data_IF_848920628524
#
_entry.id   IF_848920628524
#
_cell.length_a   1.000
_cell.length_b   1.000
_cell.length_c   1.000
_cell.angle_alpha   90.00
_cell.angle_beta   90.00
_cell.angle_gamma   90.00
#
_symmetry.space_group_name_H-M   'P 1'
#
loop_
_entity.id
_entity.type
_entity.pdbx_description
1 polymer ?
#
# COMPACT_ATOMS: atom_id res chain seq x y z
N UNK A 1 22.51 11.85 -0.56
CA UNK A 1 22.06 10.76 -1.33
C UNK A 1 23.23 9.85 -1.87
N UNK A 2 23.75 8.96 -0.98
CA UNK A 2 25.32 7.90 -1.84
C UNK A 2 24.19 7.40 -2.92
N UNK A 3 24.30 7.50 -3.90
CA UNK A 3 24.45 6.69 -5.35
C UNK A 3 24.24 5.25 -4.85
N UNK A 4 22.71 5.05 -5.30
CA UNK A 4 22.29 3.86 -6.24
C UNK A 4 23.59 3.56 -6.54
N UNK A 5 24.38 2.29 -6.10
CA UNK A 5 25.85 1.64 -6.53
C UNK A 5 25.49 1.11 -8.14
N UNK A 6 24.55 0.89 -8.96
CA UNK A 6 23.65 0.42 -9.79
C UNK A 6 22.68 1.16 -10.72
N UNK A 7 22.61 2.53 -10.56
CA UNK A 7 21.64 3.30 -11.38
C UNK A 7 20.02 3.05 -11.31
N UNK A 8 19.15 3.57 -12.49
CA UNK A 8 18.05 3.36 -12.30
C UNK A 8 17.65 2.20 -12.50
N UNK A 9 18.19 0.72 -13.07
CA UNK A 9 17.82 -0.12 -13.50
C UNK A 9 18.11 -0.81 -12.36
N UNK A 10 19.72 -1.01 -11.38
CA UNK A 10 19.09 -1.32 -10.10
C UNK A 10 18.13 -0.95 -9.11
N UNK A 11 17.51 0.33 -9.62
CA UNK A 11 16.47 0.80 -8.75
C UNK A 11 14.97 0.32 -8.95
N UNK A 12 14.95 -0.34 -10.21
CA UNK A 12 13.52 -1.23 -10.93
C UNK A 12 13.80 -2.38 -9.58
N UNK A 13 15.04 -3.30 -9.92
CA UNK A 13 15.17 -5.22 -10.11
C UNK A 13 14.76 -4.75 -8.49
N UNK A 14 15.14 -3.83 -7.71
CA UNK A 14 15.21 -4.02 -6.22
C UNK A 14 13.97 -3.85 -5.71
N UNK A 15 13.08 -3.07 -6.77
CA UNK A 15 11.56 -2.88 -6.17
C UNK A 15 10.90 -3.34 -6.40
N UNK A 16 10.86 -3.97 -7.64
CA UNK A 16 9.65 -5.05 -8.15
C UNK A 16 10.14 -5.93 -7.61
N UNK A 17 11.15 -6.51 -7.61
CA UNK A 17 11.71 -7.93 -6.98
C UNK A 17 11.10 -7.92 -5.83
N UNK A 18 11.17 -6.91 -4.88
CA UNK A 18 10.81 -7.08 -3.50
C UNK A 18 9.04 -7.34 -2.67
N UNK A 19 8.04 -6.61 -4.36
CA UNK A 19 6.78 -6.53 -4.52
C UNK A 19 6.46 -7.77 -5.01
N UNK A 20 6.81 -7.76 -6.42
CA UNK A 20 5.71 -8.98 -7.35
C UNK A 20 6.37 -10.65 -7.22
N UNK A 21 7.39 -10.45 -6.48
CA UNK A 21 8.15 -12.07 -6.14
C UNK A 21 6.79 -12.63 -4.95
N UNK A 22 6.97 -11.71 -3.92
CA UNK A 22 5.37 -12.37 -3.16
C UNK A 22 4.57 -12.13 -3.62
N UNK A 23 3.83 -11.17 -4.10
CA UNK A 23 2.81 -11.39 -4.71
C UNK A 23 2.18 -12.63 -5.55
N UNK A 24 3.02 -12.40 -6.86
CA UNK A 24 2.94 -14.07 -7.89
C UNK A 24 3.18 -15.12 -6.74
N UNK A 25 3.83 -15.58 -5.90
CA UNK A 25 3.51 -16.65 -5.21
C UNK A 25 2.43 -16.95 -4.40
N UNK A 26 1.96 -15.56 -3.90
CA UNK A 26 1.24 -15.58 -2.98
C UNK A 26 -0.69 -15.24 -3.94
N UNK A 27 -0.41 -14.70 -4.52
CA UNK A 27 -1.54 -14.58 -5.70
C UNK A 27 -1.39 -15.78 -6.49
N UNK A 28 -0.45 -16.21 -6.97
CA UNK A 28 -0.42 -17.40 -7.88
C UNK A 28 -1.30 -18.49 -7.20
N UNK A 29 -0.97 -19.04 -5.91
CA UNK A 29 -1.67 -20.10 -5.22
C UNK A 29 -2.91 -19.68 -4.37
N UNK A 30 -3.46 -18.65 -4.46
CA UNK A 30 -5.16 -18.41 -4.20
C UNK A 30 -5.72 -18.70 -5.63
N UNK A 31 -5.11 -17.92 -6.74
CA UNK A 31 -5.53 -18.31 -8.24
C UNK A 31 -6.00 -19.94 -8.52
N UNK A 32 -4.79 -20.83 -8.51
CA UNK A 32 -4.76 -21.49 -8.77
C UNK A 32 -6.09 -22.78 -8.03
N UNK A 33 -5.79 -22.46 -6.52
CA UNK A 33 -7.25 -22.92 -5.96
C UNK A 33 -8.55 -22.60 -6.26
N UNK A 34 -8.33 -21.45 -7.01
CA UNK A 34 -9.98 -20.62 -7.34
C UNK A 34 -10.30 -21.34 -8.95
N UNK A 35 -9.04 -21.28 -9.76
CA UNK A 35 -9.67 -22.60 -10.91
C UNK A 35 -10.16 -23.96 -10.70
N UNK A 36 -9.64 -24.43 -9.85
CA UNK A 36 -9.81 -25.80 -8.97
C UNK A 36 -10.94 -25.77 -9.18
N UNK A 37 -11.68 -24.49 -8.45
CA UNK A 37 -13.35 -24.59 -8.15
C UNK A 37 -14.21 -23.69 -9.38
N UNK A 38 -13.82 -23.50 -10.33
CA UNK A 38 -14.01 -23.55 -11.56
C UNK A 38 -14.13 -21.72 -12.08
N UNK A 39 -13.02 -21.12 -11.52
CA UNK A 39 -12.67 -20.13 -11.77
C UNK A 39 -12.08 -20.16 -13.38
N UNK A 40 -12.02 -19.60 -14.22
CA UNK A 40 -11.58 -19.88 -15.57
C UNK A 40 -10.63 -19.58 -15.75
N UNK A 41 -9.07 -20.07 -16.50
CA UNK A 41 -7.90 -19.25 -16.68
C UNK A 41 -7.95 -18.28 -17.03
N UNK A 42 -8.68 -17.87 -17.74
CA UNK A 42 -8.25 -16.44 -18.34
C UNK A 42 -8.82 -15.53 -17.30
N UNK A 43 -9.95 -15.34 -16.48
CA UNK A 43 -10.33 -14.57 -14.99
C UNK A 43 -8.99 -14.91 -14.13
N UNK A 44 -8.16 -15.80 -13.96
CA UNK A 44 -6.96 -16.41 -12.84
C UNK A 44 -5.83 -15.00 -14.02
N UNK A 45 -5.48 -15.23 -14.84
CA UNK A 45 -4.65 -14.37 -15.91
C UNK A 45 -4.94 -12.94 -15.41
N UNK A 46 -5.98 -12.60 -15.84
CA UNK A 46 -6.59 -10.90 -15.19
C UNK A 46 -6.52 -10.43 -14.21
N UNK A 47 -6.50 -11.66 -12.82
CA UNK A 47 -6.43 -11.24 -11.35
C UNK A 47 -5.16 -10.87 -11.16
N UNK A 48 -3.77 -11.99 -11.61
CA UNK A 48 -2.62 -12.31 -11.42
C UNK A 48 -2.08 -10.87 -12.19
N UNK A 49 -2.06 -10.37 -13.15
CA UNK A 49 -1.68 -9.35 -14.32
C UNK A 49 -2.20 -7.92 -13.60
N UNK A 50 -3.03 -8.05 -12.44
CA UNK A 50 -3.89 -6.64 -11.16
C UNK A 50 -5.16 -6.06 -12.49
N UNK A 51 -4.79 -6.56 -13.33
CA UNK A 51 -5.94 -5.88 -14.74
C UNK A 51 -7.47 -6.25 -13.42
N UNK A 52 -7.66 -7.00 -13.56
CA UNK A 52 -9.13 -7.18 -12.91
C UNK A 52 -9.52 -5.96 -11.88
N UNK A 53 -8.27 -5.44 -10.87
CA UNK A 53 -8.38 -4.46 -10.35
C UNK A 53 -9.06 -3.07 -11.70
N UNK A 54 -8.61 -2.96 -11.79
CA UNK A 54 -8.94 -1.94 -13.22
C UNK A 54 -10.06 -1.48 -13.68
N UNK A 55 -10.59 -3.13 -14.12
CA UNK A 55 -11.60 -2.96 -14.60
C UNK A 55 -13.04 -3.54 -13.73
N UNK A 56 -12.81 -4.28 -12.58
CA UNK A 56 -13.45 -5.07 -11.77
C UNK A 56 -13.45 -4.70 -10.49
N UNK A 57 -12.63 -3.65 -9.73
CA UNK A 57 -12.55 -3.46 -8.80
C UNK A 57 -11.79 -4.61 -7.77
N UNK A 58 -11.56 -5.67 -8.42
CA UNK A 58 -11.03 -7.42 -8.03
C UNK A 58 -9.54 -7.28 -7.65
N UNK A 59 -8.99 -8.41 -6.64
CA UNK A 59 -7.74 -8.05 -6.42
C UNK A 59 -6.74 -7.01 -5.56
N UNK A 60 -5.66 -7.50 -5.87
CA UNK A 60 -4.58 -6.93 -4.58
C UNK A 60 -4.36 -5.27 -5.61
N UNK A 61 -5.72 -4.47 -5.14
CA UNK A 61 -5.42 -2.72 -5.58
C UNK A 61 -4.20 -1.83 -5.28
N UNK A 62 -3.54 -2.70 -4.18
CA UNK A 62 -1.86 -2.16 -3.32
C UNK A 62 -0.86 -2.43 -4.44
N UNK A 63 -0.98 -3.79 -5.13
CA UNK A 63 0.00 -4.03 -6.10
C UNK A 63 -0.29 -3.16 -7.60
N UNK A 64 -1.56 -3.20 -8.09
CA UNK A 64 -1.79 -2.34 -9.03
C UNK A 64 -1.36 -1.19 -8.93
N UNK A 65 -1.61 0.04 -8.13
CA UNK A 65 -1.36 0.74 -7.90
C UNK A 65 0.34 1.15 -7.82
N UNK A 66 0.96 0.30 -7.32
CA UNK A 66 2.36 0.13 -6.95
C UNK A 66 3.26 0.27 -7.98
N UNK A 67 3.21 -0.47 -9.49
CA UNK A 67 3.13 -1.20 -10.75
C UNK A 67 3.53 0.10 -11.14
N UNK A 68 2.76 0.42 -11.74
CA UNK A 68 2.65 2.08 -12.49
C UNK A 68 3.22 3.11 -11.60
N UNK A 69 3.34 3.17 -10.32
CA UNK A 69 3.57 4.11 -9.47
C UNK A 69 5.20 4.22 -9.26
N UNK A 70 5.86 3.09 -9.75
CA UNK A 70 7.32 2.25 -9.26
C UNK A 70 7.79 2.93 -10.24
N UNK A 71 7.09 2.42 -12.10
CA UNK A 71 7.39 2.99 -12.99
C UNK A 71 7.82 4.31 -13.53
N UNK A 72 6.93 5.29 -12.65
CA UNK A 72 7.46 6.78 -12.96
C UNK A 72 8.32 7.47 -11.79
N UNK A 73 8.17 6.73 -11.12
CA UNK A 73 9.59 7.13 -9.72
C UNK A 73 10.66 7.82 -10.02
N UNK A 74 11.42 7.32 -10.94
CA UNK A 74 12.97 7.36 -11.24
C UNK A 74 12.98 8.83 -12.01
N UNK A 75 11.35 8.76 -12.80
CA UNK A 75 11.35 10.40 -13.40
C UNK A 75 11.38 11.49 -12.20
N UNK A 76 10.27 11.15 -11.53
CA UNK A 76 9.93 12.08 -10.57
C UNK A 76 11.04 12.43 -9.94
N UNK A 77 11.88 11.53 -9.59
CA UNK A 77 13.31 11.69 -8.69
C UNK A 77 14.37 13.02 -9.77
N UNK A 78 14.41 12.43 -10.95
CA UNK A 78 15.40 13.01 -11.97
C UNK A 78 15.14 14.26 -12.26
N UNK A 79 13.57 14.56 -11.53
CA UNK A 79 13.12 15.82 -11.77
C UNK A 79 13.42 16.58 -10.77
N UNK A 80 13.13 16.05 -9.49
CA UNK A 80 13.47 16.74 -8.15
C UNK A 80 15.22 17.27 -8.45
N UNK A 81 15.85 17.06 -8.91
CA UNK A 81 17.39 17.02 -9.06
C UNK A 81 17.51 18.53 -9.67
N UNK A 82 16.96 18.55 -10.66
CA UNK A 82 16.82 19.32 -11.59
C UNK A 82 16.05 21.31 -11.00
N UNK A 83 15.57 20.82 -10.21
CA UNK A 83 14.35 22.29 -9.64
C UNK A 83 15.19 22.37 -8.50
N UNK A 84 15.28 23.78 -8.36
CA UNK A 84 15.89 24.43 -7.04
C UNK A 84 15.16 24.17 -5.81
N UNK A 85 13.74 24.05 -5.70
CA UNK A 85 12.86 24.09 -4.12
C UNK A 85 11.63 22.75 -4.90
N UNK A 86 12.72 21.42 -4.74
CA UNK A 86 11.91 19.73 -4.62
C UNK A 86 10.50 19.77 -3.75
N UNK A 87 10.50 20.33 -2.52
CA UNK A 87 9.59 20.36 -1.76
C UNK A 87 8.48 21.06 -2.20
N UNK A 88 8.61 22.29 -2.83
CA UNK A 88 7.36 22.58 -3.45
C UNK A 88 6.60 22.46 -4.93
N UNK A 89 7.71 21.62 -5.40
CA UNK A 89 7.25 20.53 -6.98
C UNK A 89 6.17 19.57 -6.35
N UNK A 90 6.84 18.81 -5.40
CA UNK A 90 6.06 17.88 -4.73
C UNK A 90 4.94 18.33 -4.27
N UNK A 91 4.81 19.26 -3.22
CA UNK A 91 3.87 19.94 -3.16
C UNK A 91 2.80 20.36 -3.87
N UNK A 92 2.76 20.91 -4.74
CA UNK A 92 2.19 21.25 -5.88
C UNK A 92 1.69 19.77 -6.78
N UNK A 93 2.48 18.97 -7.18
CA UNK A 93 1.96 17.54 -7.91
C UNK A 93 0.89 16.87 -6.75
N UNK A 94 1.14 16.75 -5.64
CA UNK A 94 -0.27 16.65 -4.24
C UNK A 94 -1.16 17.13 -4.19
N UNK A 95 -1.61 18.59 -4.56
CA UNK A 95 -2.10 19.29 -4.71
C UNK A 95 -3.33 18.97 -6.00
N UNK A 96 -2.53 18.83 -6.96
CA UNK A 96 -2.65 18.82 -8.24
C UNK A 96 -3.81 16.81 -8.34
N UNK A 97 -3.35 16.05 -7.58
CA UNK A 97 -3.32 14.79 -7.23
C UNK A 97 -4.74 14.79 -6.31
N UNK A 98 -4.66 15.65 -5.28
CA UNK A 98 -5.85 15.86 -4.38
C UNK A 98 -7.25 16.12 -5.45
N UNK A 99 -6.98 18.01 -6.03
CA UNK A 99 -7.96 17.99 -6.65
C UNK A 99 -8.21 17.44 -7.91
N UNK A 100 -7.55 16.21 -8.52
CA UNK A 100 -7.85 15.56 -9.55
C UNK A 100 -9.21 14.34 -9.15
N UNK A 101 -8.57 14.27 -7.78
CA UNK A 101 -8.93 12.65 -7.20
C UNK A 101 -10.76 13.26 -6.79
N UNK A 102 -10.83 14.52 -6.26
CA UNK A 102 -11.84 15.16 -5.80
C UNK A 102 -13.10 15.62 -6.96
N UNK A 103 -12.50 15.19 -8.04
CA UNK A 103 -13.41 15.45 -9.14
C UNK A 103 -14.66 14.63 -9.54
N UNK A 104 -16.05 14.64 -9.54
CA UNK A 104 -16.97 13.90 -9.74
C UNK A 104 -17.07 13.77 -10.88
N UNK A 105 -16.96 12.42 -11.76
CA UNK A 105 -17.47 12.81 -13.08
C UNK A 105 -18.57 11.43 -13.59
N UNK A 106 -19.76 12.32 -13.87
CA UNK A 106 -20.52 11.27 -14.14
C UNK A 106 -20.37 10.44 -15.81
N UNK A 107 -19.81 9.44 -15.37
CA UNK A 107 -20.12 8.76 -16.89
C UNK A 107 -21.07 7.62 -17.51
N UNK A 108 -21.70 7.67 -18.42
CA UNK A 108 -22.63 7.29 -18.80
C UNK A 108 -22.13 5.47 -19.20
N UNK A 109 -21.09 4.94 -19.54
CA UNK A 109 -20.69 3.88 -19.64
C UNK A 109 -20.15 3.07 -18.55
N UNK A 110 -20.51 2.47 -17.97
CA UNK A 110 -20.68 1.56 -16.61
C UNK A 110 -19.02 0.99 -16.65
N UNK A 111 -18.09 0.36 -17.95
CA UNK A 111 -16.88 0.17 -17.84
C UNK A 111 -16.21 1.09 -17.20
N UNK A 112 -16.00 2.57 -18.28
CA UNK A 112 -15.47 3.67 -18.17
C UNK A 112 -15.54 4.07 -17.12
N UNK A 113 -17.10 4.13 -16.18
CA UNK A 113 -17.28 4.60 -15.11
C UNK A 113 -16.41 3.64 -13.60
N UNK A 114 -16.49 2.56 -13.78
CA UNK A 114 -15.59 1.87 -13.15
C UNK A 114 -13.94 2.28 -12.91
N UNK A 115 -13.76 2.29 -13.99
CA UNK A 115 -11.88 2.43 -14.46
C UNK A 115 -12.04 3.82 -14.05
N UNK A 116 -12.38 4.72 -14.25
CA UNK A 116 -12.42 5.90 -13.63
C UNK A 116 -12.28 6.26 -12.09
N UNK A 117 -13.49 5.66 -11.45
CA UNK A 117 -13.29 5.31 -9.77
C UNK A 117 -12.50 4.27 -9.26
N UNK A 118 -11.79 3.48 -10.01
CA UNK A 118 -10.65 2.79 -9.59
C UNK A 118 -9.34 3.63 -9.67
N UNK A 119 -9.12 4.91 -10.40
CA UNK A 119 -8.30 5.36 -11.00
C UNK A 119 -7.73 6.34 -9.68
N UNK A 120 -9.57 7.35 -9.34
CA UNK A 120 -9.44 7.94 -8.66
C UNK A 120 -9.26 7.53 -6.92
N UNK A 121 -9.77 6.26 -7.07
CA UNK A 121 -9.20 5.26 -5.38
C UNK A 121 -8.11 5.22 -5.34
N UNK A 122 -7.18 5.09 -6.55
CA UNK A 122 -5.58 5.16 -6.04
C UNK A 122 -5.24 6.26 -6.20
N UNK A 123 -5.46 7.79 -7.17
CA UNK A 123 -5.07 8.40 -6.88
C UNK A 123 -5.09 9.44 -5.41
N UNK A 124 -6.44 9.35 -4.69
CA UNK A 124 -6.27 9.46 -3.34
C UNK A 124 -5.26 9.32 -2.06
N UNK A 125 -4.71 7.77 -2.41
CA UNK A 125 -3.46 7.24 -1.62
C UNK A 125 -2.11 7.64 -2.48
N UNK A 126 -2.38 8.31 -2.94
CA UNK A 126 -0.52 8.61 -3.85
C UNK A 126 0.11 10.22 -2.84
N UNK A 127 -0.85 10.86 -2.29
CA UNK A 127 -0.09 11.91 -1.44
C UNK A 127 0.72 11.31 -0.52
N UNK A 128 0.42 10.21 0.19
CA UNK A 128 1.18 9.54 1.40
C UNK A 128 2.54 8.92 0.78
N UNK A 129 2.91 8.83 -0.66
CA UNK A 129 3.88 8.19 -1.45
C UNK A 129 4.57 9.21 -1.29
N UNK A 130 4.15 10.58 -2.67
CA UNK A 130 5.01 11.89 -2.22
C UNK A 130 5.76 12.64 -1.34
N UNK A 131 4.26 12.74 -0.16
CA UNK A 131 4.86 13.00 1.14
C UNK A 131 6.21 12.71 1.40
N UNK A 132 5.94 10.93 2.23
CA UNK A 132 6.89 10.12 2.01
C UNK A 132 8.07 10.21 1.67
N UNK A 133 8.23 10.20 0.64
CA UNK A 133 9.41 10.34 -0.44
C UNK A 133 10.35 11.75 -0.17
N UNK A 134 9.49 12.71 0.09
CA UNK A 134 10.10 13.90 0.19
C UNK A 134 10.73 14.26 1.61
N UNK A 135 9.99 13.59 2.72
CA UNK A 135 10.86 13.48 4.28
C UNK A 135 11.80 12.74 4.08
N UNK A 136 12.03 11.25 3.12
CA UNK A 136 12.88 10.26 3.18
C UNK A 136 14.60 11.31 3.27
N UNK A 137 14.89 12.15 2.43
CA UNK A 137 16.02 12.57 2.50
C UNK A 137 16.61 13.59 3.57
N UNK A 138 15.34 14.13 4.20
CA UNK A 138 15.43 14.95 4.90
C UNK A 138 15.93 14.38 6.13
N UNK A 139 15.13 13.10 6.49
CA UNK A 139 14.89 12.12 7.77
C UNK A 139 16.53 11.64 7.49
N UNK A 140 17.51 11.47 6.48
CA UNK A 140 18.97 10.75 6.22
C UNK A 140 19.64 11.99 6.75
N UNK A 141 19.38 13.31 6.20
CA UNK A 141 20.14 14.49 6.42
C UNK A 141 19.87 14.91 7.48
N UNK A 142 19.29 14.30 9.18
CA UNK A 142 19.13 14.66 10.13
C UNK A 142 18.38 15.53 10.18
N UNK A 143 17.68 16.38 9.19
CA UNK A 143 16.76 18.10 9.04
C UNK A 143 15.99 17.47 10.21
N UNK A 144 16.10 18.33 11.64
CA UNK A 144 15.18 18.80 12.70
C UNK A 144 13.84 19.57 12.08
N UNK A 145 12.57 18.53 11.36
CA UNK A 145 11.16 19.03 11.24
C UNK A 145 10.72 19.25 12.35
N UNK A 146 10.06 20.67 12.42
CA UNK A 146 9.25 21.18 13.77
C UNK A 146 8.24 19.70 14.07
N UNK A 147 8.04 19.56 15.32
CA UNK A 147 7.09 18.60 15.55
C UNK A 147 6.03 19.27 15.87
N UNK A 148 5.44 20.24 15.92
CA UNK A 148 4.44 20.91 16.29
C UNK A 148 3.37 21.52 14.91
N UNK A 149 4.40 21.62 13.67
CA UNK A 149 3.96 21.79 12.39
C UNK A 149 3.40 20.60 11.54
N UNK A 150 4.62 19.69 11.92
CA UNK A 150 4.16 17.85 11.49
C UNK A 150 2.54 17.37 11.69
N UNK A 151 1.75 18.25 13.53
CA UNK A 151 0.60 17.68 13.80
C UNK A 151 -0.51 19.03 13.65
N UNK A 152 -0.20 20.32 13.06
CA UNK A 152 -0.77 21.76 12.87
C UNK A 152 -1.42 21.00 11.81
N UNK A 153 -0.30 21.15 10.94
CA UNK A 153 -0.71 21.22 9.01
C UNK A 153 -1.64 20.42 8.47
N UNK A 154 -1.18 18.92 9.25
CA UNK A 154 -1.70 17.60 8.26
C UNK A 154 -3.68 18.34 8.97
N UNK A 155 -3.70 18.53 10.27
CA UNK A 155 -5.05 18.41 10.92
C UNK A 155 -5.72 19.89 11.10
N UNK A 156 -4.92 20.59 10.04
CA UNK A 156 -5.69 22.39 9.38
C UNK A 156 -6.37 21.31 8.31
N UNK A 157 -5.85 20.71 7.09
CA UNK A 157 -5.80 20.33 6.60
C UNK A 157 -6.95 18.80 6.14
N UNK A 158 -6.62 18.29 7.68
CA UNK A 158 -7.85 17.08 7.73
C UNK A 158 -9.35 17.97 7.98
N UNK A 159 -9.62 19.23 8.67
CA UNK A 159 -10.51 19.98 9.34
C UNK A 159 -11.20 20.50 7.50
N UNK A 160 -10.28 20.94 7.07
CA UNK A 160 -10.91 21.87 5.85
C UNK A 160 -11.02 20.63 4.85
N UNK A 161 -10.84 19.80 4.65
CA UNK A 161 -11.50 18.80 3.75
C UNK A 161 -12.58 18.27 4.30
N UNK A 162 -12.73 18.38 5.51
CA UNK A 162 -13.71 17.39 6.42
C UNK A 162 -15.29 18.31 5.77
N UNK A 163 -14.84 19.34 6.07
CA UNK A 163 -15.69 20.99 6.04
C UNK A 163 -16.46 21.22 4.44
N UNK A 164 -15.57 21.32 3.77
CA UNK A 164 -15.35 21.53 2.42
C UNK A 164 -15.69 20.27 1.40
N UNK A 165 -16.28 19.07 2.19
CA UNK A 165 -16.27 17.69 1.51
C UNK A 165 -15.38 17.24 0.29
N UNK A 166 -14.21 17.49 0.64
CA UNK A 166 -13.70 17.04 -0.49
C UNK A 166 -12.04 16.43 -0.18
N UNK A 167 -11.95 15.60 -1.19
CA UNK A 167 -10.84 14.89 -1.04
C UNK A 167 -10.43 13.62 0.42
N UNK A 168 -9.48 13.20 0.37
CA UNK A 168 -9.60 11.80 1.10
C UNK A 168 -9.00 12.35 2.92
N UNK A 169 -9.85 12.62 3.53
CA UNK A 169 -9.26 13.03 5.11
C UNK A 169 -8.72 12.17 5.80
N UNK A 170 -8.71 11.00 5.55
CA UNK A 170 -8.26 10.08 6.66
C UNK A 170 -6.90 10.02 6.59
N UNK A 171 -6.36 9.79 4.87
CA UNK A 171 -5.25 9.77 4.78
C UNK A 171 -4.18 10.76 5.29
N UNK A 172 -5.08 12.15 5.71
CA UNK A 172 -4.03 13.10 6.18
C UNK A 172 -3.95 13.08 7.63
N UNK A 173 -4.92 12.23 8.11
CA UNK A 173 -5.01 12.20 9.62
C UNK A 173 -3.58 11.25 10.14
N UNK A 174 -3.32 10.33 9.28
CA UNK A 174 -2.00 9.61 9.52
C UNK A 174 -0.86 10.14 9.65
N UNK A 175 -0.76 11.32 9.13
CA UNK A 175 0.20 12.28 8.89
C UNK A 175 0.85 12.96 10.53
N UNK A 176 -0.46 13.00 10.95
CA UNK A 176 -0.16 13.64 12.48
C UNK A 176 -0.14 12.53 13.27
N UNK A 177 -0.72 11.82 13.43
CA UNK A 177 -0.14 10.52 14.09
C UNK A 177 0.64 9.51 13.75
N UNK A 178 1.46 9.66 12.91
CA UNK A 178 3.39 9.40 12.96
C UNK A 178 4.07 10.09 13.53
N UNK A 179 4.38 11.72 13.63
CA UNK A 179 5.21 11.85 14.87
C UNK A 179 5.22 11.67 16.43
N UNK A 180 3.59 11.71 16.29
CA UNK A 180 3.27 11.01 17.93
C UNK A 180 3.56 9.84 18.17
N UNK A 181 3.27 8.79 17.23
CA UNK A 181 4.10 7.70 17.44
C UNK A 181 5.42 7.31 17.53
N UNK A 182 6.03 8.09 16.87
CA UNK A 182 7.62 8.16 16.79
C UNK A 182 8.22 8.80 18.05
N UNK A 183 7.22 9.29 18.66
CA UNK A 183 7.86 10.02 20.34
C UNK A 183 7.49 8.96 21.05
N UNK A 184 6.46 8.24 20.63
CA UNK A 184 5.66 7.16 21.77
C UNK A 184 6.99 5.59 22.07
N UNK A 185 7.80 5.95 20.37
CA UNK A 185 8.64 5.18 20.44
C UNK A 185 9.31 5.44 20.88
N UNK A 186 10.10 6.05 20.94
CA UNK A 186 11.20 6.68 21.67
C UNK A 186 11.58 6.18 23.10
N UNK A 187 9.86 6.20 23.60
CA UNK A 187 10.12 5.61 25.05
C UNK A 187 9.94 4.27 25.35
N UNK A 188 9.53 3.57 23.95
CA UNK A 188 9.25 1.95 24.07
C UNK A 188 10.47 1.58 24.01
N UNK A 189 10.09 0.08 25.18
CA UNK A 189 11.49 -0.81 25.60
C UNK A 189 11.70 -1.86 24.49
N UNK A 190 13.46 -2.21 24.05
CA UNK A 190 13.30 -3.07 22.98
C UNK A 190 13.13 -3.89 22.43
N UNK A 191 12.41 -4.87 23.05
CA UNK A 191 11.13 -5.86 23.20
C UNK A 191 10.35 -5.96 21.99
N UNK A 192 9.43 -4.51 22.54
CA UNK A 192 8.54 -3.57 21.95
C UNK A 192 9.04 -3.74 20.38
N UNK A 193 10.16 -3.07 20.46
CA UNK A 193 10.42 -2.48 19.28
C UNK A 193 11.10 -3.74 18.29
N UNK A 194 11.16 -4.56 18.90
CA UNK A 194 11.36 -6.02 17.92
C UNK A 194 10.72 -6.61 17.60
N UNK A 195 9.46 -6.18 18.20
CA UNK A 195 8.03 -6.56 17.57
C UNK A 195 7.64 -6.15 16.71
N UNK A 196 7.79 -4.69 16.72
CA UNK A 196 7.26 -3.72 15.43
C UNK A 196 7.95 -3.91 14.40
N UNK A 197 10.00 -4.51 14.43
CA UNK A 197 10.48 -4.47 13.63
C UNK A 197 10.50 -5.94 12.90
N UNK A 198 9.81 -7.34 13.46
CA UNK A 198 9.17 -8.30 12.54
C UNK A 198 8.09 -7.68 11.92
N UNK A 199 6.64 -7.30 12.34
CA UNK A 199 5.83 -6.68 11.45
C UNK A 199 6.51 -5.88 10.57
N UNK A 200 7.20 -4.99 10.45
CA UNK A 200 7.71 -4.30 9.73
C UNK A 200 7.98 -5.28 8.57
N UNK A 201 8.74 -5.76 8.99
CA UNK A 201 9.49 -7.11 7.53
C UNK A 201 9.01 -7.85 6.98
N UNK A 202 7.47 -8.26 7.40
CA UNK A 202 6.93 -9.03 7.03
C UNK A 202 5.68 -8.13 6.58
N UNK A 203 5.35 -7.00 6.35
CA UNK A 203 4.28 -6.34 6.05
C UNK A 203 3.45 -6.35 4.92
N UNK A 204 4.02 -6.64 3.78
CA UNK A 204 4.02 -6.62 2.63
C UNK A 204 3.17 -8.07 2.12
N UNK A 205 3.77 -8.68 2.93
CA UNK A 205 2.89 -10.22 2.88
C UNK A 205 1.87 -10.56 3.46
N UNK A 206 1.98 -9.81 4.75
CA UNK A 206 0.76 -9.92 5.60
C UNK A 206 -0.35 -9.21 5.09
N UNK A 207 0.11 -8.18 4.94
CA UNK A 207 -1.04 -7.42 3.61
C UNK A 207 -1.91 -8.54 2.49
N UNK A 208 -1.31 -8.89 2.06
CA UNK A 208 -1.80 -9.86 0.78
C UNK A 208 -2.13 -11.34 1.33
N UNK A 209 -2.09 -11.44 2.30
CA UNK A 209 -2.33 -12.66 3.13
C UNK A 209 -3.67 -12.37 3.84
N UNK A 210 -3.67 -11.46 4.30
CA UNK A 210 -5.28 -10.78 4.83
C UNK A 210 -6.34 -10.46 3.53
N UNK A 211 -6.19 -10.55 2.35
CA UNK A 211 -7.59 -10.21 1.60
C UNK A 211 -7.55 -12.04 1.54
N UNK A 212 -6.55 -13.25 0.95
CA UNK A 212 -6.46 -13.74 0.61
C UNK A 212 -7.02 -15.16 1.47
N UNK A 213 -6.09 -14.96 2.40
CA UNK A 213 -6.89 -15.87 3.80
C UNK A 213 -8.24 -15.58 4.36
N UNK A 214 -8.40 -14.39 4.12
CA UNK A 214 -9.80 -13.88 4.30
C UNK A 214 -11.04 -14.86 3.40
N UNK A 215 -10.74 -14.24 2.59
CA UNK A 215 -11.71 -15.41 1.53
C UNK A 215 -11.56 -16.51 1.33
N UNK A 216 -10.44 -17.30 1.74
CA UNK A 216 -9.91 -18.95 1.97
C UNK A 216 -11.05 -19.36 3.23
N UNK A 217 -10.95 -18.51 4.16
CA UNK A 217 -12.04 -18.91 5.54
C UNK A 217 -13.79 -18.73 5.36
N UNK A 218 -13.79 -17.87 4.26
CA UNK A 218 -15.30 -17.88 3.97
C UNK A 218 -15.61 -18.81 2.59
N UNK A 219 -14.68 -19.30 2.51
CA UNK A 219 -14.96 -20.42 1.35
C UNK A 219 -14.79 -21.73 1.42
N UNK A 220 -13.66 -21.86 2.15
CA UNK A 220 -13.44 -23.63 2.60
C UNK A 220 -14.01 -23.69 3.95
N UNK A 221 -14.44 -22.76 5.31
CA UNK A 221 -14.67 -22.83 6.08
C UNK A 221 -15.80 -22.22 6.75
N UNK A 222 -16.50 -22.32 5.77
CA UNK A 222 -18.17 -21.80 5.93
C UNK A 222 -18.92 -21.77 7.10
N UNK A 223 -18.50 -23.05 7.84
CA UNK A 223 -19.28 -23.39 8.95
C UNK A 223 -18.64 -22.98 10.66
N UNK A 224 -17.48 -22.08 10.11
CA UNK A 224 -16.79 -21.25 11.31
C UNK A 224 -17.24 -19.55 10.50
N UNK A 225 -17.37 -19.21 9.69
CA UNK A 225 -17.89 -18.07 9.04
C UNK A 225 -19.28 -17.92 9.63
N UNK A 226 -20.38 -18.63 9.46
CA UNK A 226 -21.14 -18.68 9.66
C UNK A 226 -21.87 -18.82 11.35
N UNK A 227 -20.97 -19.19 11.78
CA UNK A 227 -20.94 -19.64 13.48
C UNK A 227 -21.52 -19.00 14.45
N UNK A 228 -22.60 -19.06 15.39
CA UNK A 228 -23.14 -17.67 16.23
C UNK A 228 -21.70 -17.46 16.99
N UNK A 229 -20.15 -18.05 16.88
CA UNK A 229 -19.39 -17.76 17.88
C UNK A 229 -18.73 -16.29 17.10
N UNK A 230 -18.56 -16.04 15.65
CA UNK A 230 -18.41 -15.30 14.51
C UNK A 230 -19.29 -13.93 14.30
N UNK A 231 -20.22 -13.62 15.67
CA UNK A 231 -20.48 -12.58 15.42
C UNK A 231 -19.74 -11.08 15.46
N UNK A 232 -20.31 -10.51 14.41
CA UNK A 232 -19.01 -9.27 14.17
C UNK A 232 -17.85 -9.63 13.22
N UNK A 233 -18.05 -11.13 13.11
CA UNK A 233 -16.79 -10.85 12.12
C UNK A 233 -15.62 -11.12 13.02
N UNK A 234 -15.37 -11.51 14.17
CA UNK A 234 -14.36 -11.34 15.02
C UNK A 234 -13.28 -12.64 14.70
N UNK A 235 -13.97 -13.68 14.91
CA UNK A 235 -13.30 -14.98 15.02
C UNK A 235 -12.30 -15.20 13.65
N UNK A 236 -13.35 -14.76 12.55
CA UNK A 236 -12.91 -13.74 11.28
C UNK A 236 -11.58 -13.81 11.03
N UNK A 237 -11.66 -12.57 11.53
CA UNK A 237 -10.22 -11.80 11.26
C UNK A 237 -9.07 -12.10 11.81
N UNK A 238 -9.84 -12.82 13.49
CA UNK A 238 -8.64 -13.62 14.40
C UNK A 238 -7.66 -14.46 13.91
N UNK A 239 -8.30 -15.20 13.06
CA UNK A 239 -8.35 -16.24 12.40
C UNK A 239 -7.25 -15.82 10.71
N UNK A 240 -7.79 -14.73 10.33
CA UNK A 240 -7.02 -13.99 9.26
C UNK A 240 -5.76 -13.55 10.18
N UNK A 241 -5.71 -12.90 11.19
CA UNK A 241 -4.65 -12.10 11.81
C UNK A 241 -3.02 -13.60 12.00
N UNK A 242 -4.07 -14.55 12.71
CA UNK A 242 -2.62 -15.98 13.19
C UNK A 242 -2.25 -16.16 11.89
N UNK A 243 -3.43 -16.67 10.87
CA UNK A 243 -3.13 -18.20 9.85
C UNK A 243 -2.23 -16.52 8.86
N UNK A 244 -2.53 -16.01 8.35
CA UNK A 244 -1.99 -14.64 7.90
C UNK A 244 -0.76 -14.51 8.34
N UNK A 245 -0.55 -13.81 9.29
CA UNK A 245 0.61 -13.90 9.86
C UNK A 245 1.60 -14.90 9.81
N UNK A 246 1.34 -16.24 9.91
CA UNK A 246 2.30 -17.16 9.88
C UNK A 246 2.39 -17.67 8.52
N UNK A 247 1.55 -17.83 7.80
CA UNK A 247 2.08 -17.70 6.04
C UNK A 247 2.57 -16.49 5.60
N UNK A 248 2.40 -15.47 6.33
CA UNK A 248 3.58 -14.25 5.69
C UNK A 248 4.91 -14.57 5.68
N UNK A 249 5.24 -14.50 7.49
CA UNK A 249 6.22 -14.78 7.76
C UNK A 249 6.95 -16.35 6.84
N UNK A 250 6.45 -17.10 6.47
CA UNK A 250 6.88 -18.52 6.18
C UNK A 250 7.33 -18.06 3.87
N UNK A 251 6.34 -17.15 3.61
CA UNK A 251 6.54 -16.72 2.23
C UNK A 251 7.92 -15.83 2.51
N UNK A 252 8.08 -15.00 3.42
CA UNK A 252 9.04 -13.79 3.37
C UNK A 252 10.21 -14.46 3.90
N UNK A 253 10.41 -15.98 4.44
CA UNK A 253 11.51 -16.35 4.52
C UNK A 253 11.85 -17.24 3.38
N UNK A 254 10.75 -17.26 2.88
CA UNK A 254 11.24 -17.94 1.35
C UNK A 254 11.94 -16.95 0.36
N UNK A 255 11.04 -16.08 0.33
CA UNK A 255 11.12 -15.21 -0.79
C UNK A 255 12.93 -14.37 -0.01
N UNK A 256 13.27 -14.25 0.93
CA UNK A 256 14.24 -13.83 1.70
C UNK A 256 16.03 -14.93 0.64
N UNK A 257 15.48 -15.84 1.00
CA UNK A 257 16.38 -17.16 0.42
C UNK A 257 16.31 -17.22 -0.68
N UNK A 258 15.51 -17.26 -1.70
CA UNK A 258 15.84 -17.17 -3.38
C UNK A 258 15.85 -15.82 -3.57
N UNK A 259 15.91 -14.51 -3.06
CA UNK A 259 16.69 -13.70 -3.37
C UNK A 259 18.13 -13.29 -3.28
N UNK A 260 18.23 -14.08 -2.18
CA UNK A 260 19.94 -13.91 -1.84
C UNK A 260 20.70 -14.85 -2.54
N UNK A 261 20.24 -15.78 -3.58
CA UNK A 261 20.52 -16.52 -4.44
C UNK A 261 21.27 -16.28 -5.42
N UNK A 262 21.52 -14.56 -5.89
CA UNK A 262 21.75 -14.08 -7.18
C UNK A 262 22.11 -13.00 -6.73
#
# INVERSE_FOLDING_TARGET
MKQIRGGVKCWYIRRYRRVLVPYFIIAGIGNILAVMRGRTIAEAVLNISTISYWLEHKGAWYIAMLIPLYAITPVHDAICKKIKNPVYYTLVIVIIIVGISSLHFECPNVGLAQFIENVRHVLVHLPAFFIGFMLAPMAKEEKCISFLWMIVVPLFLVIMMKYLHFGYWPGFLVFSFVPLLCRLFCYSGKTFMNILSFFGKISLESYLFNGIVGSWIIVYLPWIYESPVNKGCYLHYALVIIVGTALAYWVNRFCEKALKKN
#
